data_IF_594626043598
#
_entry.id   IF_594626043598
#
_cell.length_a   1.000
_cell.length_b   1.000
_cell.length_c   1.000
_cell.angle_alpha   90.00
_cell.angle_beta   90.00
_cell.angle_gamma   90.00
#
_symmetry.space_group_name_H-M   'P 1'
#
loop_
_entity.id
_entity.type
_entity.pdbx_description
1 polymer ?
#
# COMPACT_ATOMS: atom_id res chain seq x y z
N UNK A 1 -6.09 23.75 -1.01
CA UNK A 1 -4.79 23.25 -2.42
C UNK A 1 -4.93 21.64 -1.13
N UNK A 2 -6.12 20.78 -2.14
CA UNK A 2 -6.04 19.41 -2.00
C UNK A 2 -4.99 18.67 -2.79
N UNK A 3 -4.48 18.58 -1.94
CA UNK A 3 -3.42 17.55 -2.87
C UNK A 3 -3.69 16.27 -2.57
N UNK A 4 -3.58 15.69 -4.04
CA UNK A 4 -3.89 13.98 -3.92
C UNK A 4 -3.15 13.14 -3.11
N UNK A 5 -3.44 12.04 -2.55
CA UNK A 5 -2.61 11.90 -0.73
C UNK A 5 -1.73 10.77 -1.88
N UNK A 6 -1.82 10.54 -2.84
CA UNK A 6 -0.92 9.90 -4.12
C UNK A 6 0.68 10.54 -3.99
N UNK A 7 0.45 11.73 -3.97
CA UNK A 7 1.37 12.42 -3.58
C UNK A 7 2.06 13.12 -2.56
N UNK A 8 1.13 12.72 -1.34
CA UNK A 8 1.34 12.82 0.04
C UNK A 8 1.89 11.56 0.40
N UNK A 9 2.05 10.75 0.10
CA UNK A 9 2.35 9.22 0.25
C UNK A 9 4.23 9.28 -0.70
N UNK A 10 4.30 9.94 -1.80
CA UNK A 10 5.37 9.70 -2.41
C UNK A 10 6.42 11.17 -1.42
N UNK A 11 5.97 11.90 -1.24
CA UNK A 11 6.50 13.18 0.26
C UNK A 11 6.79 12.42 1.28
N UNK A 12 5.83 11.33 1.82
CA UNK A 12 6.33 10.68 2.93
C UNK A 12 8.01 9.58 2.66
N UNK A 13 7.60 8.93 1.11
CA UNK A 13 9.19 7.81 0.96
C UNK A 13 10.16 8.81 0.52
N UNK A 14 9.87 9.93 0.25
CA UNK A 14 11.19 11.10 -0.70
C UNK A 14 11.81 11.62 1.31
N UNK A 15 10.96 11.42 1.87
CA UNK A 15 11.33 12.22 3.23
C UNK A 15 12.49 11.22 3.77
N UNK A 16 11.14 9.82 4.06
CA UNK A 16 11.90 8.46 5.19
C UNK A 16 13.23 8.59 4.28
N UNK A 17 13.54 8.40 2.82
CA UNK A 17 14.54 8.00 2.07
C UNK A 17 15.41 9.19 2.92
N UNK A 18 15.78 10.33 2.85
CA UNK A 18 15.98 11.53 3.18
C UNK A 18 16.74 11.50 4.65
N UNK A 19 15.44 11.03 5.42
CA UNK A 19 15.84 10.61 6.67
C UNK A 19 17.25 9.78 6.79
N UNK A 20 16.51 8.88 6.08
CA UNK A 20 17.47 7.16 6.57
C UNK A 20 18.76 8.30 6.23
N UNK A 21 19.58 8.72 4.73
CA UNK A 21 20.52 8.80 4.40
C UNK A 21 21.50 9.94 5.46
N UNK A 22 20.64 10.97 5.99
CA UNK A 22 21.26 11.70 7.01
C UNK A 22 21.56 10.83 8.09
N UNK A 23 21.05 9.63 8.91
CA UNK A 23 21.26 8.97 9.80
C UNK A 23 22.23 7.87 9.55
N UNK A 24 22.35 7.52 8.47
CA UNK A 24 23.26 6.25 7.90
C UNK A 24 24.07 6.06 6.48
N UNK A 25 24.17 7.38 6.16
CA UNK A 25 24.94 7.78 5.03
C UNK A 25 24.23 7.32 3.68
N UNK A 26 24.86 8.15 2.86
CA UNK A 26 24.48 7.94 1.70
C UNK A 26 24.52 7.00 0.60
N UNK A 27 22.94 6.47 0.33
CA UNK A 27 23.39 4.95 -0.61
C UNK A 27 22.62 4.18 0.10
N UNK A 28 22.75 4.47 1.57
CA UNK A 28 22.18 2.97 2.44
C UNK A 28 20.56 3.38 3.09
N UNK A 29 19.89 4.86 2.33
CA UNK A 29 18.54 5.17 2.88
C UNK A 29 17.68 4.67 2.15
N UNK A 30 17.73 4.27 0.89
CA UNK A 30 16.88 3.37 -0.42
C UNK A 30 16.46 2.18 0.02
N UNK A 31 17.50 1.30 0.45
CA UNK A 31 17.80 -0.40 0.81
C UNK A 31 17.14 -0.04 2.25
N UNK A 32 17.58 0.37 3.17
CA UNK A 32 16.58 0.65 4.76
C UNK A 32 15.12 0.90 4.33
N UNK A 33 14.76 1.76 3.92
CA UNK A 33 13.53 2.39 3.30
C UNK A 33 12.44 1.18 2.68
N UNK A 34 13.05 0.34 1.91
CA UNK A 34 12.44 -0.61 1.58
C UNK A 34 12.33 -1.72 2.55
N UNK A 35 13.36 -1.72 3.63
CA UNK A 35 13.09 -2.62 4.92
C UNK A 35 12.27 -1.93 5.74
N UNK A 36 11.78 -0.81 5.56
CA UNK A 36 10.32 -0.49 6.43
C UNK A 36 9.85 -0.69 5.93
N UNK A 37 9.56 -0.42 4.81
CA UNK A 37 8.55 -0.80 3.86
C UNK A 37 8.02 -2.38 4.24
N UNK A 38 9.02 -3.32 3.98
CA UNK A 38 8.11 -4.69 3.64
C UNK A 38 7.58 -4.75 5.26
N UNK A 39 7.78 -4.26 6.66
CA UNK A 39 7.56 -4.19 7.57
C UNK A 39 6.07 -3.17 7.63
N UNK A 40 6.13 -2.37 6.85
CA UNK A 40 5.00 -1.71 7.16
C UNK A 40 4.15 -1.36 5.70
N UNK A 41 3.99 -2.44 4.96
CA UNK A 41 3.69 -2.53 3.22
C UNK A 41 2.50 -2.11 3.48
N UNK A 42 1.78 -2.64 4.46
CA UNK A 42 0.28 -2.88 3.82
C UNK A 42 -0.65 -1.10 4.43
N UNK A 43 -0.09 -0.60 5.38
CA UNK A 43 -0.31 0.58 5.89
C UNK A 43 -0.02 1.78 4.70
N UNK A 44 1.65 1.82 3.99
CA UNK A 44 1.52 2.41 2.95
C UNK A 44 0.61 2.76 1.92
N UNK A 45 0.42 0.97 1.28
CA UNK A 45 -0.32 0.40 0.43
C UNK A 45 -1.98 1.30 0.84
N UNK A 46 -2.21 1.25 2.20
CA UNK A 46 -3.89 1.53 2.41
C UNK A 46 -3.91 3.21 2.33
N UNK A 47 -2.48 4.02 2.78
CA UNK A 47 -2.85 5.38 2.78
C UNK A 47 -2.60 5.66 1.04
N UNK A 48 -1.89 5.34 0.49
CA UNK A 48 -1.52 5.36 -0.94
C UNK A 48 -2.70 5.07 -2.26
N UNK A 49 -3.61 4.43 -1.40
CA UNK A 49 -4.64 4.11 -2.01
C UNK A 49 -5.82 5.61 -3.18
N UNK A 50 -5.89 5.41 -3.89
CA UNK A 50 -6.44 5.81 -4.82
C UNK A 50 -8.35 5.51 -5.10
N UNK A 51 -8.16 3.94 -4.99
CA UNK A 51 -9.79 3.65 -5.15
C UNK A 51 -9.70 2.17 -4.67
N UNK A 52 -11.04 1.57 -3.70
CA UNK A 52 -11.11 0.62 -3.34
C UNK A 52 -12.24 -0.15 -3.59
N UNK A 53 -12.54 -1.57 -3.33
CA UNK A 53 -13.63 -2.40 -4.08
C UNK A 53 -13.82 -3.57 -3.36
N UNK A 54 -14.37 -3.79 -2.44
CA UNK A 54 -14.86 -4.22 -1.34
C UNK A 54 -14.77 -6.01 -1.99
N UNK A 55 -14.47 -7.13 -1.66
CA UNK A 55 -14.00 -8.40 -2.69
C UNK A 55 -14.73 -9.57 -1.93
N UNK A 56 -15.46 -8.89 -0.81
CA UNK A 56 -15.89 -10.15 0.51
C UNK A 56 -14.99 -10.18 1.43
N UNK A 57 -15.78 -10.94 2.35
CA UNK A 57 -15.04 -11.42 4.03
C UNK A 57 -13.89 -11.82 3.68
N UNK A 58 -12.94 -12.49 5.00
CA UNK A 58 -11.59 -12.79 5.14
C UNK A 58 -12.07 -13.99 6.14
N UNK A 59 -12.39 -15.14 5.71
CA UNK A 59 -12.73 -16.19 6.70
C UNK A 59 -10.99 -16.77 7.14
N UNK A 60 -10.91 -16.17 8.47
CA UNK A 60 -9.75 -16.84 9.14
C UNK A 60 -10.10 -17.89 9.81
N UNK A 61 -8.79 -18.91 9.54
CA UNK A 61 -9.26 -20.42 10.12
C UNK A 61 -9.15 -20.35 11.60
N UNK A 62 -8.63 -19.37 12.85
CA UNK A 62 -8.38 -19.10 13.68
C UNK A 62 -10.17 -18.16 13.86
N UNK A 63 -10.18 -18.53 15.22
CA UNK A 63 -11.75 -18.16 15.41
C UNK A 63 -11.59 -17.17 16.08
N UNK A 64 -10.61 -15.71 15.60
CA UNK A 64 -10.47 -14.93 15.67
C UNK A 64 -11.41 -13.42 16.12
N UNK A 65 -12.21 -12.98 16.99
CA UNK A 65 -13.30 -12.35 17.34
C UNK A 65 -13.66 -11.08 16.34
N UNK A 66 -13.34 -11.04 15.30
CA UNK A 66 -12.86 -9.95 14.21
C UNK A 66 -13.22 -9.68 12.85
N UNK A 67 -14.62 -9.63 13.04
CA UNK A 67 -14.88 -9.37 11.37
C UNK A 67 -13.93 -8.59 10.23
N UNK A 68 -12.88 -9.72 9.33
CA UNK A 68 -12.36 -9.07 8.65
C UNK A 68 -12.78 -9.12 6.66
N UNK A 69 -12.27 -7.86 6.19
CA UNK A 69 -12.78 -7.81 4.83
C UNK A 69 -11.66 -8.18 3.99
N UNK A 70 -11.75 -8.89 2.73
CA UNK A 70 -10.98 -8.39 1.61
C UNK A 70 -11.27 -7.46 0.97
N UNK A 71 -10.26 -6.54 0.09
CA UNK A 71 -10.83 -5.06 -0.21
C UNK A 71 -9.24 -5.20 -1.44
N UNK A 72 -9.97 -4.62 -2.71
CA UNK A 72 -9.26 -4.46 -3.64
C UNK A 72 -8.66 -3.28 -3.36
N UNK A 73 -7.47 -2.39 -3.91
CA UNK A 73 -7.48 -1.55 -3.97
C UNK A 73 -6.34 -0.98 -5.20
N UNK A 74 -6.49 0.14 -5.84
CA UNK A 74 -5.47 0.62 -6.66
C UNK A 74 -4.99 1.89 -6.23
N UNK A 75 -3.50 2.31 -6.68
CA UNK A 75 -2.77 3.43 -5.78
C UNK A 75 -1.44 3.61 -6.81
N UNK A 76 -0.86 4.44 -6.08
CA UNK A 76 0.60 4.87 -6.50
C UNK A 76 1.35 5.34 -5.58
N UNK A 77 2.82 4.51 -5.53
CA UNK A 77 3.44 4.55 -5.02
C UNK A 77 4.75 4.90 -5.31
N UNK A 78 5.77 5.32 -4.59
CA UNK A 78 7.32 5.43 -5.56
C UNK A 78 7.19 5.55 -7.03
N UNK A 79 6.59 6.26 -7.44
CA UNK A 79 6.36 6.41 -8.74
C UNK A 79 5.71 5.69 -9.80
N UNK A 80 5.49 4.30 -9.42
CA UNK A 80 4.69 3.05 -9.44
C UNK A 80 3.00 3.02 -9.67
N UNK A 81 2.45 2.20 -10.60
CA UNK A 81 1.26 2.44 -10.36
C UNK A 81 0.74 1.11 -9.31
N UNK A 82 0.32 0.50 -8.60
CA UNK A 82 0.05 -0.88 -8.17
C UNK A 82 -1.63 -1.15 -7.77
N UNK A 83 -1.95 -2.41 -8.17
CA UNK A 83 -3.06 -2.98 -7.36
C UNK A 83 -2.61 -4.08 -6.50
N UNK A 84 -3.33 -3.88 -5.03
CA UNK A 84 -3.33 -5.09 -3.87
C UNK A 84 -4.35 -5.51 -3.48
N UNK A 85 -4.28 -6.75 -3.07
CA UNK A 85 -5.39 -6.88 -2.08
C UNK A 85 -5.18 -7.23 -0.94
N UNK A 86 -5.91 -5.99 0.45
CA UNK A 86 -5.71 -5.72 1.42
C UNK A 86 -6.93 -6.79 2.67
N UNK A 87 -6.27 -7.30 4.02
CA UNK A 87 -7.24 -8.13 4.73
C UNK A 87 -7.37 -6.49 5.69
N UNK A 88 -8.59 -5.97 6.11
CA UNK A 88 -9.14 -4.77 6.88
C UNK A 88 -9.93 -5.67 7.93
N UNK A 89 -10.03 -4.33 8.65
CA UNK A 89 -10.90 -4.80 10.07
C UNK A 89 -12.49 -3.75 9.69
N UNK A 90 -13.58 -4.24 10.91
CA UNK A 90 -14.40 -2.84 10.21
C UNK A 90 -14.44 -1.53 10.76
N UNK A 91 -13.45 -1.24 11.58
CA UNK A 91 -13.07 0.33 11.15
C UNK A 91 -11.61 0.74 10.28
N UNK A 92 -11.85 0.04 9.16
CA UNK A 92 -10.87 0.36 7.91
C UNK A 92 -9.47 0.33 8.25
N UNK A 93 -9.16 -0.29 9.53
CA UNK A 93 -7.18 -0.61 9.69
C UNK A 93 -7.01 -1.76 8.80
N UNK A 94 -5.62 -1.72 8.12
CA UNK A 94 -5.33 -2.74 7.49
C UNK A 94 -4.73 -3.70 8.51
N UNK A 95 -4.57 -5.33 8.00
CA UNK A 95 -4.11 -6.08 9.01
C UNK A 95 -3.58 -6.89 8.69
N UNK A 96 -3.32 -6.75 6.80
CA UNK A 96 -2.43 -7.63 5.84
C UNK A 96 -2.67 -7.70 4.66
N UNK A 97 -1.68 -7.94 3.97
CA UNK A 97 -1.58 -7.87 2.15
C UNK A 97 -1.40 -9.45 1.85
N UNK A 98 -2.41 -9.85 1.31
CA UNK A 98 -2.53 -11.45 0.28
C UNK A 98 -2.26 -11.08 -1.51
N UNK A 99 -1.98 -9.79 -1.76
CA UNK A 99 -1.32 -9.85 -3.09
C UNK A 99 -1.03 -8.47 -3.67
N UNK A 100 0.07 -8.24 -4.24
CA UNK A 100 0.10 -6.96 -4.55
C UNK A 100 1.00 -7.11 -6.15
N UNK A 101 0.78 -6.34 -7.37
CA UNK A 101 0.71 -6.53 -8.49
C UNK A 101 1.35 -4.55 -8.98
N UNK A 102 2.57 -4.49 -9.57
CA UNK A 102 3.32 -3.02 -9.41
C UNK A 102 3.19 -2.81 -11.49
N UNK A 103 2.96 -2.10 -11.80
CA UNK A 103 3.01 -1.46 -12.91
C UNK A 103 3.50 -0.18 -12.89
N UNK A 104 4.24 -0.09 -14.90
CA UNK A 104 4.53 1.35 -14.88
C UNK A 104 3.85 2.00 -15.96
N UNK A 105 2.68 1.87 -15.98
CA UNK A 105 1.51 2.51 -16.51
C UNK A 105 -0.09 2.62 -15.76
N UNK A 106 -0.55 3.46 -15.54
CA UNK A 106 -2.20 3.79 -14.98
C UNK A 106 -2.99 3.07 -15.88
N UNK A 107 -3.13 3.16 -16.91
CA UNK A 107 -4.50 2.04 -17.89
C UNK A 107 -3.85 0.84 -17.84
N UNK A 108 -2.87 0.30 -17.38
CA UNK A 108 -2.37 -1.62 -17.27
C UNK A 108 -2.97 -1.74 -15.72
N UNK A 109 -2.54 -0.79 -14.63
CA UNK A 109 -3.23 -1.18 -13.50
C UNK A 109 -4.14 -1.37 -13.45
N UNK A 110 -5.36 -0.19 -14.09
CA UNK A 110 -6.67 -0.05 -14.29
C UNK A 110 -7.63 -1.80 -14.80
N UNK A 111 -6.74 -1.58 -15.77
CA UNK A 111 -7.88 -2.58 -16.37
C UNK A 111 -7.62 -4.09 -15.67
N UNK A 112 -6.30 -4.17 -14.66
CA UNK A 112 -5.89 -5.67 -14.04
C UNK A 112 -7.30 -5.06 -12.76
N UNK A 113 -7.34 -3.80 -12.50
CA UNK A 113 -7.83 -3.45 -11.11
C UNK A 113 -9.41 -3.73 -11.85
N UNK A 114 -9.96 -3.91 -12.76
CA UNK A 114 -11.73 -4.07 -13.24
C UNK A 114 -11.60 -5.55 -13.57
N UNK A 115 -10.46 -6.00 -14.09
CA UNK A 115 -10.74 -7.81 -14.58
C UNK A 115 -10.78 -8.80 -13.18
N UNK A 116 -11.54 -7.96 -12.12
CA UNK A 116 -11.88 -8.91 -10.88
C UNK A 116 -12.99 -9.66 -10.45
#
# INVERSE_FOLDING_TARGET
MFQPISVAADRVMAALVSGLEIEFGHGTGEALAHRFLEAEESDFLWDAREMERWIGAFESIDDDEIDLDRVRIFGRLDGKWFIAVMIVDGDGNPHGLTGKREFGRRHQALAAFADA
#
